data_IF_190475599620
#
_entry.id   IF_190475599620
#
_cell.length_a   1.000
_cell.length_b   1.000
_cell.length_c   1.000
_cell.angle_alpha   90.00
_cell.angle_beta   90.00
_cell.angle_gamma   90.00
#
_symmetry.space_group_name_H-M   'P 1'
#
loop_
_entity.id
_entity.type
_entity.pdbx_description
1 polymer ?
#
# COMPACT_ATOMS: atom_id res chain seq x y z
N UNK A 1 -44.42 12.15 -1.66
CA UNK A 1 -43.20 12.68 -0.81
C UNK A 1 -41.95 12.62 -1.98
N UNK A 2 -42.47 14.00 -2.56
CA UNK A 2 -41.65 13.99 -3.78
C UNK A 2 -39.57 14.44 -3.49
N UNK A 3 -39.21 12.88 -4.10
CA UNK A 3 -37.95 13.25 -3.54
C UNK A 3 -37.48 14.71 -4.99
N UNK A 4 -37.05 15.23 -4.37
CA UNK A 4 -35.94 16.75 -4.85
C UNK A 4 -34.80 16.29 -5.20
N UNK A 5 -35.19 16.76 -6.77
CA UNK A 5 -33.76 16.36 -7.38
C UNK A 5 -32.63 17.03 -7.02
N UNK A 6 -32.12 16.90 -6.04
CA UNK A 6 -30.73 17.77 -5.69
C UNK A 6 -29.37 17.67 -6.36
N UNK A 7 -29.81 17.13 -7.99
CA UNK A 7 -28.41 16.80 -8.07
C UNK A 7 -28.01 18.25 -8.51
N UNK A 8 -27.04 18.94 -8.34
CA UNK A 8 -25.93 20.17 -8.77
C UNK A 8 -26.57 21.58 -8.32
N UNK A 9 -26.62 21.48 -6.44
CA UNK A 9 -26.64 22.44 -6.00
C UNK A 9 -25.47 22.92 -5.54
N UNK A 10 -24.70 24.44 -5.43
CA UNK A 10 -23.55 24.92 -5.24
C UNK A 10 -23.95 24.88 -3.64
N UNK A 11 -23.01 24.86 -2.75
CA UNK A 11 -23.24 25.22 -1.50
C UNK A 11 -21.75 25.72 -0.47
N UNK A 12 -21.57 26.51 -0.31
CA UNK A 12 -20.52 27.15 0.55
C UNK A 12 -20.30 26.69 1.82
N UNK A 13 -19.49 26.40 2.15
CA UNK A 13 -19.01 25.31 3.54
C UNK A 13 -17.52 25.39 3.97
N UNK A 14 -17.40 25.37 4.95
CA UNK A 14 -15.94 25.61 5.85
C UNK A 14 -15.57 24.22 5.93
N UNK A 15 -14.08 24.03 5.32
CA UNK A 15 -13.76 22.39 5.56
C UNK A 15 -13.37 22.18 7.06
N UNK A 16 -12.83 21.17 7.38
CA UNK A 16 -13.47 20.92 9.26
C UNK A 16 -11.93 19.84 9.24
N UNK A 17 -11.87 18.89 8.29
CA UNK A 17 -10.81 17.84 8.90
C UNK A 17 -10.60 17.10 7.76
N UNK A 18 -9.89 16.19 7.56
CA UNK A 18 -9.46 15.34 7.00
C UNK A 18 -10.05 13.64 7.30
N UNK A 19 -10.69 13.69 6.30
CA UNK A 19 -11.03 11.46 6.67
C UNK A 19 -10.17 10.83 6.77
N UNK A 20 -10.16 9.58 6.77
CA UNK A 20 -9.59 8.46 6.37
C UNK A 20 -9.44 7.84 4.61
N UNK A 21 -8.73 8.34 3.79
CA UNK A 21 -9.29 8.21 2.48
C UNK A 21 -8.62 9.46 1.64
N UNK A 22 -8.06 10.07 2.24
CA UNK A 22 -7.52 11.51 2.06
C UNK A 22 -8.61 12.91 1.77
N UNK A 23 -10.08 12.78 1.42
CA UNK A 23 -10.89 13.94 1.41
C UNK A 23 -11.00 14.51 2.96
N UNK A 24 -10.95 16.21 2.94
CA UNK A 24 -11.30 16.82 3.80
C UNK A 24 -12.99 16.89 3.71
N UNK A 25 -13.75 17.40 4.86
CA UNK A 25 -15.06 17.14 5.36
C UNK A 25 -15.38 18.24 5.30
N UNK A 26 -16.60 19.01 5.10
CA UNK A 26 -17.33 19.90 5.89
C UNK A 26 -18.55 19.87 6.39
N UNK A 27 -19.38 20.69 6.67
CA UNK A 27 -21.17 20.18 6.84
C UNK A 27 -22.16 21.40 6.41
N UNK A 28 -23.04 20.96 5.69
CA UNK A 28 -24.26 21.43 5.66
C UNK A 28 -25.02 22.01 6.48
N UNK A 29 -25.90 23.08 6.32
CA UNK A 29 -26.54 23.60 7.09
C UNK A 29 -27.64 22.84 8.09
N UNK A 30 -28.30 21.72 7.20
CA UNK A 30 -28.76 20.50 8.71
C UNK A 30 -27.79 19.98 8.99
N UNK A 31 -26.63 19.84 9.26
CA UNK A 31 -25.91 19.50 9.88
C UNK A 31 -24.93 18.08 9.13
N UNK A 32 -25.33 17.67 8.05
CA UNK A 32 -25.00 16.44 6.97
C UNK A 32 -23.44 16.44 6.05
N UNK A 33 -22.49 15.47 6.98
CA UNK A 33 -21.87 15.83 6.33
C UNK A 33 -21.32 15.68 4.81
N UNK A 34 -20.28 16.71 4.03
CA UNK A 34 -19.66 16.65 3.03
C UNK A 34 -18.46 16.61 2.83
N UNK A 35 -18.18 15.43 2.18
CA UNK A 35 -16.52 15.01 1.62
C UNK A 35 -16.46 15.70 0.50
N UNK A 36 -14.96 16.25 0.31
CA UNK A 36 -14.69 17.26 -0.64
C UNK A 36 -13.15 16.34 -0.93
N UNK A 37 -12.79 15.66 -2.08
CA UNK A 37 -11.23 15.93 -2.37
C UNK A 37 -10.80 17.06 -2.73
N UNK A 38 -9.74 17.09 -2.19
CA UNK A 38 -8.67 17.78 -2.75
C UNK A 38 -8.92 19.26 -2.10
N UNK A 39 -9.59 19.31 -0.89
CA UNK A 39 -9.64 20.80 -0.19
C UNK A 39 -9.26 20.34 1.12
N UNK A 40 -9.05 21.13 1.87
CA UNK A 40 -7.66 21.30 3.17
C UNK A 40 -8.70 22.00 4.51
N UNK A 41 -8.53 21.44 5.47
CA UNK A 41 -9.45 22.02 6.66
C UNK A 41 -9.06 23.48 7.29
N UNK A 42 -9.65 23.97 7.45
CA UNK A 42 -9.59 25.70 7.45
C UNK A 42 -9.82 26.96 6.21
N UNK A 43 -10.22 25.71 4.82
CA UNK A 43 -11.07 26.47 3.96
C UNK A 43 -12.11 26.76 4.16
N UNK A 44 -12.56 27.69 3.17
CA UNK A 44 -13.84 28.37 2.92
C UNK A 44 -13.95 27.77 1.23
N UNK A 45 -15.03 27.63 1.17
CA UNK A 45 -14.99 26.38 -0.04
C UNK A 45 -16.17 26.61 -0.58
N UNK A 46 -16.63 26.82 -1.84
CA UNK A 46 -17.92 26.37 -3.06
C UNK A 46 -17.54 24.83 -3.70
N UNK A 47 -18.36 23.99 -3.03
CA UNK A 47 -18.37 22.63 -3.80
C UNK A 47 -19.97 22.51 -4.34
N UNK A 48 -20.11 21.79 -5.25
CA UNK A 48 -20.93 20.97 -6.15
C UNK A 48 -21.14 20.00 -5.48
N UNK A 49 -22.69 19.61 -5.57
CA UNK A 49 -23.14 18.65 -4.91
C UNK A 49 -23.85 17.79 -5.80
N UNK A 50 -22.93 16.23 -6.66
CA UNK A 50 -23.15 15.67 -7.60
C UNK A 50 -24.07 14.72 -6.71
N UNK A 51 -23.82 14.19 -5.76
CA UNK A 51 -24.23 13.32 -5.27
C UNK A 51 -24.59 13.15 -3.86
N UNK A 52 -26.19 12.93 -3.48
CA UNK A 52 -26.70 12.94 -1.90
C UNK A 52 -26.45 11.34 -1.69
N UNK A 53 -25.95 10.74 -0.40
CA UNK A 53 -26.47 9.47 0.03
C UNK A 53 -26.89 9.64 1.54
N UNK A 54 -27.81 9.11 2.09
CA UNK A 54 -28.48 8.94 3.11
C UNK A 54 -28.08 9.69 4.30
N UNK A 55 -26.56 9.18 4.26
CA UNK A 55 -25.50 9.97 5.61
C UNK A 55 -24.84 10.35 5.50
N UNK A 56 -24.45 10.92 4.14
CA UNK A 56 -23.19 12.09 3.76
C UNK A 56 -23.39 12.91 2.09
N UNK A 57 -22.65 13.21 1.97
CA UNK A 57 -22.58 14.06 0.40
C UNK A 57 -21.34 13.74 0.00
N UNK A 58 -21.20 13.54 -1.34
CA UNK A 58 -19.85 13.83 -2.40
C UNK A 58 -20.04 15.00 -2.75
N UNK A 59 -19.02 16.09 -2.71
CA UNK A 59 -18.79 16.71 -2.97
C UNK A 59 -17.52 17.08 -4.40
N UNK A 60 -18.02 17.98 -4.94
CA UNK A 60 -16.73 18.25 -5.97
C UNK A 60 -16.53 20.35 -5.79
N UNK A 61 -15.27 20.01 -5.72
CA UNK A 61 -14.71 21.39 -5.31
C UNK A 61 -14.59 21.93 -6.37
N UNK A 62 -15.41 23.54 -6.79
CA UNK A 62 -15.52 24.36 -7.71
C UNK A 62 -14.78 25.40 -7.27
N UNK A 63 -14.32 25.85 -6.04
CA UNK A 63 -14.08 27.28 -5.91
C UNK A 63 -13.53 27.14 -4.34
N UNK A 64 -12.03 27.70 -4.27
CA UNK A 64 -11.55 28.28 -2.79
C UNK A 64 -11.81 29.73 -2.49
N UNK A 65 -12.53 30.09 -1.68
CA UNK A 65 -13.19 31.22 -1.18
C UNK A 65 -12.13 31.89 -0.62
N UNK A 66 -11.59 31.03 0.65
CA UNK A 66 -10.40 31.59 1.56
C UNK A 66 -9.68 30.34 1.55
N UNK A 67 -8.03 30.36 1.47
CA UNK A 67 -7.19 29.30 0.88
C UNK A 67 -6.53 29.39 2.21
N UNK A 68 -6.34 27.74 2.55
CA UNK A 68 -5.92 27.58 3.82
C UNK A 68 -3.91 27.91 3.86
N UNK A 69 -3.71 28.38 4.65
CA UNK A 69 -2.42 28.65 4.96
C UNK A 69 -1.41 27.26 5.15
N UNK A 70 -1.52 26.55 4.49
CA UNK A 70 -0.98 24.90 4.67
C UNK A 70 -1.36 24.59 3.06
N UNK A 71 -1.67 25.06 1.94
CA UNK A 71 -2.00 25.17 0.75
C UNK A 71 -0.80 25.63 -0.08
N UNK A 72 -0.02 24.56 -0.70
CA UNK A 72 0.84 24.72 -2.15
C UNK A 72 0.41 24.28 -2.98
N UNK A 73 1.09 25.05 -4.33
CA UNK A 73 0.72 24.46 -5.63
C UNK A 73 1.06 23.19 -5.89
N UNK A 74 0.57 22.08 -6.45
CA UNK A 74 0.30 20.75 -6.89
C UNK A 74 2.14 20.97 -8.09
N UNK A 75 2.66 19.91 -8.10
CA UNK A 75 3.75 19.78 -8.52
C UNK A 75 3.31 18.95 -10.28
N UNK A 76 2.41 18.55 -10.47
CA UNK A 76 2.02 17.50 -11.41
C UNK A 76 0.73 18.25 -12.04
N UNK A 77 1.27 18.13 -13.64
CA UNK A 77 -0.72 18.71 -14.20
C UNK A 77 -1.58 18.15 -14.24
N UNK A 78 -1.52 16.81 -13.80
CA UNK A 78 -2.81 15.51 -13.76
C UNK A 78 -3.28 15.84 -12.52
N UNK A 79 -2.70 16.35 -11.48
CA UNK A 79 -3.02 16.54 -10.24
C UNK A 79 -4.51 17.35 -10.00
N UNK A 80 -5.81 16.35 -9.41
CA UNK A 80 -7.40 16.29 -9.10
C UNK A 80 -7.92 15.50 -10.41
N UNK A 81 -7.10 15.53 -11.36
CA UNK A 81 -7.87 14.60 -12.18
C UNK A 81 -7.41 13.06 -12.35
N UNK A 82 -6.05 12.95 -12.17
CA UNK A 82 -5.21 11.45 -12.01
C UNK A 82 -5.63 10.90 -10.68
N UNK A 83 -6.28 9.62 -9.88
CA UNK A 83 -6.09 9.16 -8.96
C UNK A 83 -5.37 8.87 -7.85
N UNK A 84 -3.56 8.65 -8.90
CA UNK A 84 -2.66 8.43 -8.21
C UNK A 84 -1.65 9.13 -7.13
N UNK A 85 -2.54 10.25 -6.61
CA UNK A 85 -2.10 11.35 -5.57
C UNK A 85 -3.17 12.03 -4.83
N UNK A 86 -3.26 12.33 -3.77
CA UNK A 86 -4.45 12.87 -3.16
C UNK A 86 -3.95 14.44 -2.21
N UNK A 87 -2.53 14.42 -1.70
CA UNK A 87 -1.88 14.94 -1.15
C UNK A 87 -0.82 16.43 -1.76
N UNK A 88 -0.29 16.26 -2.60
CA UNK A 88 0.02 17.48 -3.85
C UNK A 88 0.33 18.97 -3.16
N UNK A 89 -1.35 19.01 -2.89
CA UNK A 89 -1.26 20.39 -2.40
C UNK A 89 -1.43 20.88 -1.11
N UNK A 90 -0.55 19.91 -0.30
CA UNK A 90 -0.22 19.97 1.54
C UNK A 90 0.86 19.88 1.63
N UNK A 91 2.12 20.80 1.98
CA UNK A 91 2.98 20.14 2.06
C UNK A 91 3.51 19.02 3.20
N UNK A 92 4.90 18.87 2.95
CA UNK A 92 4.79 17.43 3.20
C UNK A 92 4.98 17.09 5.02
N UNK A 93 5.52 17.94 5.30
CA UNK A 93 5.55 17.99 6.92
C UNK A 93 4.46 18.11 7.33
N UNK A 94 2.85 18.87 6.70
CA UNK A 94 1.16 18.49 7.07
C UNK A 94 1.21 17.06 6.35
N UNK A 95 1.50 16.66 5.33
CA UNK A 95 0.57 15.04 5.12
C UNK A 95 1.22 14.03 5.80
N UNK A 96 2.11 14.23 7.10
CA UNK A 96 2.76 13.34 7.90
C UNK A 96 2.04 13.76 9.40
N UNK A 97 1.95 14.89 9.42
CA UNK A 97 0.50 15.33 10.62
C UNK A 97 -0.77 15.07 10.58
N UNK A 98 -1.39 15.10 9.14
CA UNK A 98 -2.62 14.40 8.89
C UNK A 98 -2.38 12.55 8.57
N UNK A 99 -1.18 11.64 8.44
CA UNK A 99 -1.39 10.93 8.60
C UNK A 99 -1.47 10.72 10.30
N UNK A 100 -0.27 11.01 10.65
CA UNK A 100 -0.12 10.76 12.43
C UNK A 100 -1.71 10.87 12.61
N UNK A 101 -2.49 12.23 12.65
CA UNK A 101 -3.93 12.27 13.17
C UNK A 101 -5.14 10.78 12.72
N UNK A 102 -4.80 10.61 11.44
CA UNK A 102 -5.65 9.46 10.40
C UNK A 102 -5.43 8.23 11.17
N UNK A 103 -4.29 7.60 11.70
CA UNK A 103 -3.59 6.40 12.91
C UNK A 103 -4.46 6.46 13.82
N UNK A 104 -4.24 7.91 14.70
CA UNK A 104 -4.72 8.11 15.98
C UNK A 104 -6.31 8.03 16.42
N UNK A 105 -6.26 8.13 15.22
CA UNK A 105 -8.18 8.42 14.90
C UNK A 105 -9.01 7.33 14.59
N UNK A 106 -8.43 6.85 13.86
CA UNK A 106 -8.83 5.29 13.86
C UNK A 106 -8.39 4.06 14.71
N UNK A 107 -7.31 4.12 15.45
CA UNK A 107 -7.35 3.53 16.85
C UNK A 107 -8.21 3.94 17.98
N UNK A 108 -8.45 5.31 18.24
CA UNK A 108 -9.45 5.55 18.95
C UNK A 108 -11.13 5.09 18.48
N UNK A 109 -11.25 5.39 17.66
CA UNK A 109 -13.05 5.10 16.74
C UNK A 109 -13.24 4.00 16.74
N UNK A 110 -12.28 3.23 15.96
CA UNK A 110 -12.38 1.20 15.61
C UNK A 110 -11.66 0.69 16.41
N UNK A 111 -10.80 0.75 16.71
CA UNK A 111 -9.83 0.27 17.92
C UNK A 111 -10.57 0.11 19.38
N UNK A 112 -11.28 1.93 19.72
CA UNK A 112 -11.47 1.65 21.03
C UNK A 112 -10.49 1.84 21.94
N UNK A 113 -9.30 2.27 21.76
CA UNK A 113 -8.41 2.83 22.60
C UNK A 113 -8.50 3.93 23.00
N UNK A 114 -8.50 4.36 24.06
CA UNK A 114 -8.76 5.41 24.91
C UNK A 114 -7.58 7.00 24.58
N UNK A 115 -6.68 6.66 25.12
CA UNK A 115 -5.18 7.03 24.25
C UNK A 115 -4.07 6.42 23.57
N UNK A 116 -4.42 6.53 22.36
CA UNK A 116 -3.24 4.85 21.83
C UNK A 116 -2.13 5.83 21.48
N UNK A 117 -1.10 5.67 21.96
CA UNK A 117 0.44 5.93 21.97
C UNK A 117 0.59 5.78 20.48
N UNK A 118 0.51 6.65 19.54
CA UNK A 118 1.30 7.01 18.30
C UNK A 118 1.81 7.56 18.03
N UNK A 119 3.00 6.69 17.31
CA UNK A 119 4.65 7.49 17.68
C UNK A 119 4.21 8.40 16.59
N UNK A 120 5.35 9.54 16.39
CA UNK A 120 5.11 10.14 15.28
C UNK A 120 5.69 9.33 14.10
N UNK A 121 4.97 9.74 12.41
CA UNK A 121 5.11 9.40 11.28
C UNK A 121 6.70 9.24 11.06
N UNK A 122 7.50 8.33 10.58
CA UNK A 122 8.86 7.71 10.00
C UNK A 122 8.55 8.80 8.69
N UNK A 123 9.50 9.96 8.44
CA UNK A 123 9.49 10.05 7.17
C UNK A 123 9.96 9.70 6.39
N UNK A 124 9.67 9.75 5.00
CA UNK A 124 10.25 9.15 3.60
C UNK A 124 11.72 10.08 3.54
N UNK A 125 12.77 8.94 2.59
CA UNK A 125 13.95 9.92 2.32
C UNK A 125 13.44 10.82 1.34
N UNK A 126 12.51 10.24 0.84
CA UNK A 126 12.25 11.48 -0.65
C UNK A 126 10.91 11.38 -1.10
N UNK A 127 10.25 12.88 -1.09
CA UNK A 127 8.94 13.01 -0.87
C UNK A 127 8.53 12.53 -2.81
N UNK A 128 9.26 12.53 -3.35
CA UNK A 128 9.36 12.26 -5.09
C UNK A 128 10.14 11.20 -5.32
N UNK A 129 10.53 10.66 -6.32
CA UNK A 129 11.30 9.46 -7.25
C UNK A 129 11.33 8.65 -6.41
N UNK A 130 10.74 8.38 -5.74
CA UNK A 130 11.06 7.35 -4.44
C UNK A 130 9.98 5.73 -5.21
N UNK A 131 9.29 5.81 -6.07
CA UNK A 131 8.49 4.49 -6.66
C UNK A 131 9.04 3.55 -7.06
N UNK A 132 9.86 2.49 -6.87
CA UNK A 132 10.79 1.60 -7.26
C UNK A 132 9.62 1.26 -8.74
N UNK A 133 8.19 1.01 -8.54
CA UNK A 133 7.31 0.03 -9.10
C UNK A 133 6.00 0.90 -9.55
N UNK A 134 5.69 1.16 -10.86
CA UNK A 134 4.69 1.35 -11.24
C UNK A 134 3.42 0.42 -12.16
N UNK A 135 2.40 0.61 -12.16
CA UNK A 135 1.32 0.05 -13.10
C UNK A 135 0.52 0.82 -13.78
N UNK A 136 0.77 0.89 -15.04
CA UNK A 136 -0.30 1.65 -15.86
C UNK A 136 -1.12 1.07 -16.05
N UNK A 137 -2.24 1.95 -16.53
CA UNK A 137 -3.35 1.35 -17.15
C UNK A 137 -3.30 1.51 -19.14
N UNK A 138 -3.66 1.15 -19.75
CA UNK A 138 -3.53 1.67 -20.34
C UNK A 138 -5.08 2.15 -21.07
N UNK A 139 -4.89 3.50 -22.20
CA UNK A 139 -6.06 4.02 -22.50
C UNK A 139 -6.34 3.45 -23.85
N UNK A 140 -7.73 3.87 -24.50
CA UNK A 140 -7.96 3.00 -25.50
C UNK A 140 -7.81 3.90 -26.91
N UNK A 141 -6.53 4.79 -26.57
CA UNK A 141 -5.53 5.26 -27.85
C UNK A 141 -4.39 4.36 -27.67
N UNK A 142 -4.11 3.22 -26.22
CA UNK A 142 -2.87 2.76 -26.14
C UNK A 142 -1.67 3.52 -25.32
N UNK A 143 -1.73 4.55 -24.94
CA UNK A 143 -1.10 5.30 -23.81
C UNK A 143 -1.24 4.54 -22.86
N UNK A 144 -0.12 5.16 -21.98
CA UNK A 144 0.05 4.80 -20.55
C UNK A 144 -0.52 5.79 -19.53
N UNK A 145 -1.22 5.57 -18.44
CA UNK A 145 -2.30 6.22 -17.79
C UNK A 145 -2.24 5.62 -16.45
N UNK A 146 -3.18 6.26 -15.38
CA UNK A 146 -3.74 6.10 -14.42
C UNK A 146 -5.30 6.09 -14.17
N UNK A 147 -6.29 5.44 -13.31
CA UNK A 147 -7.51 5.50 -13.26
C UNK A 147 -7.33 6.65 -12.58
N UNK A 148 -8.72 7.61 -13.22
CA UNK A 148 -9.53 9.23 -12.20
C UNK A 148 -9.40 8.82 -11.47
N UNK A 149 -10.11 9.92 -10.44
CA UNK A 149 -10.54 9.96 -8.80
C UNK A 149 -11.84 9.13 -8.63
N UNK A 150 -12.35 8.56 -10.04
CA UNK A 150 -14.00 7.65 -9.55
C UNK A 150 -13.22 6.46 -10.03
N UNK A 151 -12.43 6.27 -10.59
CA UNK A 151 -11.52 4.83 -10.90
C UNK A 151 -12.16 4.20 -12.23
N UNK A 152 -13.39 5.38 -13.42
CA UNK A 152 -14.11 4.91 -14.24
C UNK A 152 -13.31 5.31 -15.60
N UNK A 153 -12.47 5.70 -15.86
CA UNK A 153 -11.50 6.39 -16.89
C UNK A 153 -10.00 6.17 -16.74
N UNK A 154 -9.19 6.00 -18.10
CA UNK A 154 -7.86 6.08 -17.69
C UNK A 154 -7.43 7.71 -18.19
N UNK A 155 -6.72 8.08 -17.17
CA UNK A 155 -5.90 9.77 -17.39
C UNK A 155 -4.93 9.33 -17.95
N UNK A 156 -4.55 9.90 -19.19
CA UNK A 156 -3.62 9.68 -20.50
C UNK A 156 -2.41 10.92 -18.78
N UNK A 157 -1.02 10.18 -19.11
CA UNK A 157 -0.05 10.90 -18.36
C UNK A 157 1.39 11.59 -19.29
N UNK A 158 1.10 12.69 -19.34
CA UNK A 158 2.58 12.72 -19.73
C UNK A 158 3.87 13.35 -19.03
N UNK A 159 3.65 13.04 -17.69
CA UNK A 159 4.68 13.18 -16.44
C UNK A 159 3.66 12.56 -15.39
N UNK A 160 5.16 12.36 -14.49
CA UNK A 160 5.07 11.49 -12.98
C UNK A 160 6.31 11.55 -12.35
N UNK A 161 5.96 12.51 -11.31
CA UNK A 161 7.00 12.90 -10.68
C UNK A 161 7.54 11.87 -9.50
N UNK A 162 6.45 10.48 -8.91
CA UNK A 162 6.50 9.47 -8.10
C UNK A 162 7.85 8.23 -8.44
N UNK A 163 7.65 7.88 -9.64
CA UNK A 163 8.79 6.94 -9.72
C UNK A 163 9.94 7.53 -10.18
N UNK A 164 10.98 6.01 -9.72
CA UNK A 164 12.35 6.40 -9.99
C UNK A 164 12.98 7.00 -11.37
N UNK A 165 14.34 7.15 -11.18
CA UNK A 165 14.56 7.73 -12.86
C UNK A 165 14.55 6.34 -13.46
N UNK A 166 14.73 5.68 -13.23
CA UNK A 166 14.95 4.62 -14.45
C UNK A 166 13.57 3.91 -15.14
N UNK A 167 12.79 3.93 -13.91
CA UNK A 167 11.27 3.93 -14.94
C UNK A 167 10.72 4.83 -15.45
N UNK A 168 11.13 5.93 -15.32
CA UNK A 168 10.37 7.65 -15.67
C UNK A 168 11.66 7.53 -17.29
N UNK A 169 12.56 7.02 -17.28
CA UNK A 169 13.42 6.94 -19.23
C UNK A 169 12.37 5.92 -19.39
N UNK A 170 11.81 5.07 -18.74
CA UNK A 170 10.91 4.21 -19.96
C UNK A 170 9.44 4.20 -20.21
N UNK A 171 9.07 4.53 -19.54
CA UNK A 171 7.83 4.29 -20.10
C UNK A 171 6.89 5.89 -20.42
N UNK A 172 7.81 6.58 -20.63
CA UNK A 172 7.18 7.96 -21.90
C UNK A 172 7.84 7.49 -23.15
N UNK A 173 8.48 6.09 -23.16
CA UNK A 173 8.59 5.91 -24.76
C UNK A 173 8.16 5.02 -25.17
N UNK A 174 7.06 4.31 -24.20
CA UNK A 174 6.30 3.51 -24.53
C UNK A 174 5.24 3.24 -25.75
N UNK A 175 5.16 2.68 -26.64
CA UNK A 175 4.51 2.91 -27.78
C UNK A 175 3.85 1.33 -27.84
N UNK A 176 2.27 1.56 -27.39
CA UNK A 176 1.27 0.37 -27.41
C UNK A 176 0.62 0.36 -28.17
N UNK A 177 0.23 -0.64 -29.43
CA UNK A 177 -0.65 -0.04 -29.92
C UNK A 177 -2.26 -1.01 -29.52
N UNK A 178 -2.65 0.17 -29.87
CA UNK A 178 -4.11 0.13 -29.44
C UNK A 178 -5.00 -1.23 -29.70
N UNK A 179 -5.75 -1.72 -29.02
CA UNK A 179 -6.33 -3.32 -29.93
C UNK A 179 -5.37 -4.34 -29.44
N UNK A 180 -4.18 -4.52 -29.20
CA UNK A 180 -3.13 -5.46 -29.44
C UNK A 180 -3.15 -6.83 -28.54
N UNK A 181 -4.23 -6.70 -27.05
CA UNK A 181 -4.69 -7.54 -26.39
C UNK A 181 -3.92 -6.83 -24.84
N UNK A 182 -3.24 -6.14 -24.92
CA UNK A 182 -2.64 -5.34 -23.63
C UNK A 182 -3.45 -4.41 -22.69
N UNK A 183 -3.74 -4.88 -21.84
CA UNK A 183 -4.78 -4.08 -20.62
C UNK A 183 -3.74 -2.96 -19.89
N UNK A 184 -2.60 -3.37 -19.08
CA UNK A 184 -1.82 -2.95 -18.35
C UNK A 184 -0.04 -3.23 -18.32
N UNK A 185 1.03 -2.32 -17.93
CA UNK A 185 2.32 -2.17 -18.31
C UNK A 185 2.70 -1.91 -16.55
N UNK A 186 3.00 -2.94 -16.13
CA UNK A 186 3.80 -2.97 -15.04
C UNK A 186 5.16 -2.10 -15.56
N UNK A 187 6.04 -1.60 -14.52
CA UNK A 187 7.45 -1.19 -14.65
C UNK A 187 8.13 -1.35 -13.53
N UNK A 188 9.04 -1.90 -13.44
CA UNK A 188 9.72 -2.21 -12.09
C UNK A 188 11.20 -1.72 -12.25
N UNK A 189 11.95 -0.67 -11.41
CA UNK A 189 12.99 -0.79 -11.49
C UNK A 189 13.59 -1.28 -10.30
N UNK A 190 14.26 -2.56 -10.25
CA UNK A 190 15.97 -3.01 -9.69
C UNK A 190 16.38 -2.13 -9.22
N UNK A 191 17.47 -2.78 -8.10
CA UNK A 191 18.29 -2.07 -7.83
C UNK A 191 19.69 -2.04 -8.34
N UNK A 192 19.73 -2.54 -8.98
CA UNK A 192 21.32 -3.34 -9.88
C UNK A 192 20.93 -2.22 -11.63
N UNK A 193 20.43 -1.48 -11.84
CA UNK A 193 20.09 -0.69 -12.27
C UNK A 193 18.87 -1.12 -13.69
N UNK A 194 18.52 -2.43 -13.81
CA UNK A 194 17.87 -2.75 -15.08
C UNK A 194 16.36 -2.69 -14.76
N UNK A 195 15.41 -2.84 -15.71
CA UNK A 195 14.25 -2.52 -15.80
C UNK A 195 13.03 -3.32 -16.42
N UNK A 196 12.26 -4.17 -15.48
CA UNK A 196 11.62 -5.22 -15.98
C UNK A 196 10.06 -4.42 -16.27
N UNK A 197 9.70 -4.88 -17.20
CA UNK A 197 8.35 -4.48 -17.69
C UNK A 197 7.01 -5.92 -18.18
N UNK A 198 6.33 -5.96 -16.71
CA UNK A 198 5.39 -6.65 -17.34
C UNK A 198 4.12 -6.44 -18.10
N UNK A 199 3.99 -7.16 -19.33
CA UNK A 199 2.47 -6.42 -20.15
C UNK A 199 1.26 -7.60 -19.26
N UNK A 200 0.30 -7.08 -18.87
CA UNK A 200 -0.84 -7.97 -18.29
C UNK A 200 -1.74 -8.03 -19.96
N UNK A 201 -2.20 -8.36 -20.33
CA UNK A 201 -2.91 -9.28 -21.13
C UNK A 201 -3.99 -10.46 -21.13
N UNK A 202 -4.82 -10.31 -22.02
CA UNK A 202 -5.95 -11.31 -22.34
C UNK A 202 -5.52 -12.86 -23.18
N UNK A 203 -4.41 -12.94 -23.73
CA UNK A 203 -4.32 -13.00 -24.84
C UNK A 203 -3.56 -14.35 -24.14
N UNK A 204 -3.82 -15.91 -24.62
CA UNK A 204 -3.11 -16.90 -24.06
C UNK A 204 -1.67 -16.88 -24.44
N UNK A 205 -0.94 -16.27 -25.46
CA UNK A 205 0.53 -16.26 -26.08
C UNK A 205 0.21 -14.31 -26.51
N UNK A 206 1.96 -14.43 -26.14
CA UNK A 206 2.48 -12.71 -26.65
C UNK A 206 2.13 -11.88 -27.76
N UNK A 207 1.71 -10.94 -27.79
CA UNK A 207 1.36 -10.25 -29.31
C UNK A 207 2.98 -10.34 -29.55
N UNK A 208 2.98 -10.01 -31.14
CA UNK A 208 4.67 -9.48 -31.94
C UNK A 208 4.70 -8.20 -31.24
N UNK A 209 5.80 -7.58 -30.64
CA UNK A 209 6.37 -6.47 -30.37
C UNK A 209 7.40 -6.37 -30.67
N UNK A 210 7.79 -5.12 -31.30
CA UNK A 210 9.36 -4.45 -31.09
C UNK A 210 9.56 -3.63 -29.98
N UNK A 211 11.15 -4.28 -29.56
CA UNK A 211 11.90 -3.88 -28.23
C UNK A 211 12.86 -3.17 -28.97
N UNK A 212 12.68 -1.57 -28.63
CA UNK A 212 14.33 -1.23 -28.80
C UNK A 212 15.00 -0.49 -27.72
N UNK A 213 14.57 -0.90 -26.26
CA UNK A 213 15.24 -0.49 -24.93
C UNK A 213 15.43 -1.76 -24.38
N UNK A 214 16.97 -1.71 -23.80
CA UNK A 214 17.37 -2.38 -23.28
C UNK A 214 16.82 -2.75 -21.55
N UNK A 215 15.60 -3.42 -21.47
CA UNK A 215 14.86 -3.47 -20.42
C UNK A 215 14.41 -5.19 -20.67
N UNK A 216 14.28 -6.10 -19.52
CA UNK A 216 13.55 -7.01 -19.21
C UNK A 216 12.02 -7.21 -19.49
N UNK A 217 11.38 -7.55 -20.58
CA UNK A 217 10.55 -7.88 -20.91
C UNK A 217 9.14 -9.42 -20.58
N UNK A 218 8.23 -9.06 -20.03
CA UNK A 218 7.18 -10.11 -19.89
C UNK A 218 6.01 -10.07 -20.10
N UNK A 219 5.59 -11.05 -21.23
CA UNK A 219 4.23 -10.99 -21.12
C UNK A 219 3.05 -11.80 -19.87
N UNK A 220 2.47 -11.34 -19.13
CA UNK A 220 1.47 -11.68 -18.30
C UNK A 220 0.49 -11.75 -18.71
N UNK A 221 0.34 -13.25 -19.12
CA UNK A 221 -1.16 -13.79 -19.76
C UNK A 221 -2.03 -14.45 -18.67
N UNK A 222 -3.54 -14.85 -19.05
CA UNK A 222 -4.44 -15.42 -18.06
C UNK A 222 -3.93 -16.77 -17.72
N UNK A 223 -3.07 -17.45 -18.42
CA UNK A 223 -3.01 -18.98 -17.66
C UNK A 223 -1.22 -19.10 -17.57
N UNK A 224 -0.16 -18.41 -18.30
CA UNK A 224 1.06 -18.75 -18.62
C UNK A 224 1.72 -17.63 -19.02
N UNK A 225 2.89 -17.00 -18.20
CA UNK A 225 3.64 -16.36 -18.22
C UNK A 225 4.40 -16.34 -19.03
N UNK A 226 5.26 -15.24 -19.88
CA UNK A 226 6.19 -15.19 -21.05
C UNK A 226 7.59 -14.53 -21.04
N UNK A 227 8.91 -15.34 -20.62
CA UNK A 227 9.91 -14.47 -20.67
C UNK A 227 9.99 -13.84 -22.35
N UNK A 228 10.10 -12.94 -22.33
CA UNK A 228 10.14 -12.28 -24.05
C UNK A 228 11.71 -11.74 -24.17
N UNK A 229 12.34 -11.09 -23.58
CA UNK A 229 13.55 -10.59 -23.26
C UNK A 229 14.05 -10.23 -21.80
N UNK A 230 15.80 -10.19 -21.89
CA UNK A 230 16.03 -9.95 -20.55
C UNK A 230 16.04 -11.14 -19.39
N UNK A 231 16.13 -10.63 -18.28
CA UNK A 231 16.08 -11.57 -16.77
C UNK A 231 14.71 -11.68 -16.23
N UNK A 232 14.22 -12.99 -15.66
CA UNK A 232 13.26 -13.50 -15.44
C UNK A 232 12.79 -12.63 -14.22
N UNK A 233 13.62 -11.86 -13.33
CA UNK A 233 12.99 -11.64 -12.25
C UNK A 233 13.64 -10.09 -12.20
N UNK A 234 12.96 -9.67 -11.09
CA UNK A 234 14.23 -7.73 -11.04
C UNK A 234 14.53 -7.58 -9.56
N UNK A 235 15.94 -8.00 -9.71
CA UNK A 235 16.90 -7.35 -8.01
C UNK A 235 16.35 -6.61 -7.09
N UNK A 236 16.32 -6.05 -5.72
CA UNK A 236 15.65 -5.33 -4.84
C UNK A 236 16.92 -5.55 -3.74
N UNK A 237 17.70 -4.68 -3.39
CA UNK A 237 17.98 -4.74 -2.09
C UNK A 237 17.61 -4.33 -1.34
N UNK A 238 17.42 -4.25 0.21
CA UNK A 238 16.88 -3.86 1.15
C UNK A 238 18.34 -4.12 2.32
N UNK A 239 18.37 -2.99 2.99
CA UNK A 239 19.58 -3.01 3.92
C UNK A 239 21.01 -4.34 3.81
N UNK A 240 21.35 -4.01 2.38
CA UNK A 240 22.32 -4.64 1.63
C UNK A 240 22.25 -6.17 1.61
N UNK A 241 20.59 -6.77 1.57
CA UNK A 241 20.49 -8.00 0.90
C UNK A 241 19.63 -7.85 -0.03
N UNK A 242 20.16 -8.89 -1.25
CA UNK A 242 19.14 -8.99 -2.52
C UNK A 242 18.26 -9.76 -2.39
N UNK A 243 16.82 -9.21 -3.01
CA UNK A 243 16.06 -9.96 -2.85
C UNK A 243 15.43 -10.22 -4.29
N UNK A 244 15.20 -11.77 -4.99
CA UNK A 244 14.96 -11.62 -6.29
C UNK A 244 13.41 -11.47 -5.85
N UNK A 245 13.01 -10.85 -6.65
CA UNK A 245 11.32 -10.66 -6.55
C UNK A 245 10.95 -10.27 -8.54
N UNK A 246 9.76 -11.77 -8.66
CA UNK A 246 9.09 -11.71 -10.03
C UNK A 246 8.49 -10.80 -10.65
N UNK A 247 7.91 -11.11 -11.70
CA UNK A 247 6.54 -9.69 -12.16
C UNK A 247 5.56 -10.08 -11.43
N UNK A 248 4.98 -11.12 -10.83
CA UNK A 248 3.94 -11.38 -10.09
C UNK A 248 4.48 -10.80 -8.99
N UNK A 249 5.00 -10.74 -8.13
CA UNK A 249 5.18 -10.95 -6.84
C UNK A 249 5.06 -9.48 -6.60
N UNK A 250 4.71 -9.35 -5.15
CA UNK A 250 4.53 -7.81 -4.58
C UNK A 250 6.06 -7.81 -3.75
N UNK A 251 6.05 -6.50 -3.96
CA UNK A 251 7.82 -6.20 -3.06
C UNK A 251 7.36 -4.42 -2.67
N UNK A 252 8.31 -4.18 -1.69
CA UNK A 252 7.79 -2.86 -1.44
C UNK A 252 8.24 -1.36 -2.27
N UNK A 253 7.20 -0.45 -2.33
CA UNK A 253 7.75 0.16 -4.07
C UNK A 253 8.40 1.46 -3.34
N UNK A 254 8.88 1.69 -1.81
CA UNK A 254 9.84 2.89 -1.59
C UNK A 254 10.82 1.82 -0.28
N UNK A 255 12.13 1.68 -1.17
CA UNK A 255 13.14 0.51 -0.73
C UNK A 255 13.64 1.59 0.98
N UNK A 256 14.16 2.69 0.56
CA UNK A 256 14.21 3.36 1.90
C UNK A 256 13.37 2.95 3.41
N UNK A 257 12.13 3.17 3.08
CA UNK A 257 11.27 3.14 3.90
C UNK A 257 10.76 1.84 4.22
N UNK A 258 11.44 0.76 3.18
CA UNK A 258 11.42 -0.51 3.73
C UNK A 258 12.64 -0.98 4.64
N UNK A 259 13.57 -0.35 4.40
CA UNK A 259 15.22 -0.61 5.12
C UNK A 259 14.57 -0.23 6.54
N UNK A 260 13.87 1.21 7.05
CA UNK A 260 13.47 1.45 7.72
C UNK A 260 12.20 0.68 8.12
N UNK A 261 11.64 0.12 7.86
CA UNK A 261 10.69 -0.89 8.30
C UNK A 261 11.34 -1.92 9.05
N UNK A 262 12.04 -2.23 8.36
CA UNK A 262 12.88 -3.75 8.68
C UNK A 262 14.01 -3.32 9.94
N UNK A 263 14.49 -2.06 9.84
CA UNK A 263 15.52 -1.71 10.95
C UNK A 263 14.62 -1.66 12.09
N UNK A 264 13.35 -1.38 12.16
CA UNK A 264 12.14 -0.52 13.27
C UNK A 264 11.69 -2.42 13.59
N UNK A 265 11.26 -3.40 12.99
CA UNK A 265 11.00 -4.65 13.31
C UNK A 265 12.15 -5.53 13.85
N UNK A 266 13.48 -5.27 13.39
CA UNK A 266 14.31 -6.73 14.15
C UNK A 266 14.80 -5.57 15.55
N UNK A 267 14.70 -4.35 15.63
CA UNK A 267 14.92 -3.91 16.81
C UNK A 267 14.11 -3.56 18.07
N UNK A 268 13.20 -4.23 17.70
CA UNK A 268 11.51 -4.48 18.55
C UNK A 268 11.19 -5.90 18.56
N UNK A 269 11.27 -6.58 18.11
CA UNK A 269 10.69 -7.89 17.93
C UNK A 269 10.69 -8.77 18.84
N UNK A 270 11.67 -8.43 19.46
CA UNK A 270 11.98 -9.20 20.77
C UNK A 270 12.49 -10.95 20.31
N UNK A 271 12.70 -11.11 19.03
CA UNK A 271 13.78 -12.70 18.30
C UNK A 271 14.91 -12.90 18.88
N UNK A 272 14.98 -13.82 19.55
CA UNK A 272 16.29 -14.17 19.82
C UNK A 272 16.97 -15.68 19.19
N UNK A 273 17.88 -16.35 19.87
CA UNK A 273 18.48 -17.58 18.71
C UNK A 273 17.57 -18.76 19.33
N UNK A 274 16.77 -18.53 20.45
CA UNK A 274 16.49 -19.53 20.90
C UNK A 274 14.57 -19.36 20.54
N UNK A 275 14.72 -17.98 19.77
CA UNK A 275 13.52 -18.38 18.97
C UNK A 275 12.32 -18.73 17.96
N UNK A 276 11.12 -19.29 17.65
CA UNK A 276 10.83 -19.66 16.56
C UNK A 276 9.49 -18.81 16.10
N UNK A 277 9.48 -18.36 14.86
CA UNK A 277 8.65 -17.48 14.00
C UNK A 277 8.22 -17.90 13.43
N UNK A 278 6.80 -17.20 13.02
CA UNK A 278 6.17 -17.64 11.88
C UNK A 278 5.50 -15.91 11.31
N UNK A 279 6.15 -16.12 10.05
CA UNK A 279 5.44 -14.74 9.37
C UNK A 279 4.68 -15.40 8.08
N UNK A 280 3.61 -14.24 8.84
CA UNK A 280 1.73 -14.32 8.31
C UNK A 280 1.83 -13.59 6.71
N UNK A 281 1.43 -13.95 5.56
CA UNK A 281 1.24 -13.45 4.48
C UNK A 281 2.87 -12.87 4.21
N UNK A 282 3.99 -13.91 3.93
CA UNK A 282 5.27 -13.75 4.10
C UNK A 282 5.95 -13.26 2.92
N UNK A 283 5.07 -13.18 2.21
CA UNK A 283 5.62 -12.40 0.40
C UNK A 283 6.39 -13.10 -0.24
N UNK A 284 7.60 -12.67 -0.71
CA UNK A 284 8.89 -12.95 -1.11
C UNK A 284 9.52 -12.95 0.33
N UNK A 285 9.74 -12.78 1.59
CA UNK A 285 10.06 -13.15 2.30
C UNK A 285 11.05 -12.10 2.93
N UNK A 286 10.13 -10.72 2.69
CA UNK A 286 10.95 -9.45 2.99
C UNK A 286 11.25 -9.65 4.90
N UNK A 287 10.67 -9.80 5.27
CA UNK A 287 11.33 -10.11 7.10
C UNK A 287 12.15 -11.33 7.64
N UNK A 288 11.11 -12.54 6.34
CA UNK A 288 11.61 -13.98 6.93
C UNK A 288 13.00 -13.83 6.65
N UNK A 289 13.58 -13.27 5.54
CA UNK A 289 15.44 -13.44 5.40
C UNK A 289 16.25 -12.47 6.33
N UNK A 290 15.85 -11.40 6.88
CA UNK A 290 16.24 -11.06 8.21
C UNK A 290 16.02 -11.81 9.36
N UNK A 291 15.21 -12.01 9.64
CA UNK A 291 14.94 -13.21 10.84
C UNK A 291 15.15 -14.49 10.74
N UNK A 292 15.64 -15.19 9.87
CA UNK A 292 16.00 -16.86 9.88
C UNK A 292 17.61 -16.94 10.56
N UNK A 293 18.33 -16.08 10.10
CA UNK A 293 19.75 -16.07 10.32
C UNK A 293 19.88 -15.80 12.51
N UNK A 294 19.06 -15.20 12.89
CA UNK A 294 18.47 -14.94 14.52
C UNK A 294 17.64 -15.55 15.14
N UNK A 295 16.99 -16.50 14.45
CA UNK A 295 16.00 -17.67 15.32
C UNK A 295 16.63 -19.37 15.30
N UNK A 296 15.91 -19.86 16.03
CA UNK A 296 15.99 -21.43 15.39
C UNK A 296 15.18 -22.00 15.22
N UNK A 297 13.99 -21.13 14.80
CA UNK A 297 12.82 -21.99 13.47
C UNK A 297 12.43 -21.02 13.10
N UNK A 298 12.06 -20.76 11.51
CA UNK A 298 11.13 -19.75 10.78
C UNK A 298 10.20 -20.35 9.76
N UNK A 299 8.54 -20.36 10.12
CA UNK A 299 8.00 -20.83 8.93
C UNK A 299 7.32 -19.48 8.49
N UNK A 300 7.16 -20.00 6.81
CA UNK A 300 6.48 -18.75 6.21
C UNK A 300 4.91 -19.12 5.99
N UNK A 301 4.38 -18.35 5.73
CA UNK A 301 2.89 -19.04 5.27
C UNK A 301 2.45 -18.06 4.28
N UNK A 302 1.95 -18.14 2.93
CA UNK A 302 2.17 -17.47 1.58
C UNK A 302 1.24 -18.03 1.00
N UNK A 303 0.06 -17.21 -0.32
CA UNK A 303 -0.93 -17.82 -0.94
C UNK A 303 -0.53 -17.64 -2.15
N UNK A 304 0.16 -16.90 -2.44
CA UNK A 304 1.13 -16.81 -3.91
C UNK A 304 1.97 -17.50 -4.54
N UNK A 305 1.78 -18.22 -5.56
CA UNK A 305 2.93 -19.22 -5.71
C UNK A 305 4.13 -18.28 -6.46
N UNK A 306 3.86 -17.32 -7.16
CA UNK A 306 4.66 -16.47 -7.48
C UNK A 306 5.91 -15.62 -6.32
N UNK A 307 5.06 -15.06 -5.51
CA UNK A 307 5.55 -14.98 -4.06
C UNK A 307 6.43 -15.89 -3.33
N UNK A 308 5.79 -17.26 -3.37
CA UNK A 308 6.41 -18.79 -3.05
C UNK A 308 7.44 -19.41 -3.30
N UNK A 309 7.72 -19.02 -4.60
CA UNK A 309 8.77 -19.35 -5.62
C UNK A 309 9.91 -18.25 -5.19
N UNK A 310 9.72 -17.06 -5.53
CA UNK A 310 10.68 -16.25 -4.64
C UNK A 310 11.06 -16.36 -3.17
N UNK A 311 9.91 -16.43 -2.34
CA UNK A 311 10.38 -16.79 -1.09
C UNK A 311 11.62 -18.24 -0.71
N UNK A 312 11.36 -18.89 -1.78
CA UNK A 312 12.22 -20.39 -1.52
C UNK A 312 13.52 -19.82 -2.43
N UNK A 313 13.95 -18.86 -3.13
CA UNK A 313 15.05 -18.59 -3.87
C UNK A 313 15.74 -17.75 -3.03
N UNK A 314 14.76 -16.56 -1.85
CA UNK A 314 15.59 -15.93 -1.55
C UNK A 314 15.61 -16.51 -0.11
N UNK A 315 15.23 -17.21 0.33
CA UNK A 315 15.74 -17.97 1.58
C UNK A 315 16.58 -19.34 1.75
N UNK A 316 16.96 -19.94 0.39
CA UNK A 316 17.55 -21.52 -0.26
C UNK A 316 18.69 -21.45 0.74
N UNK A 317 19.36 -20.26 1.44
CA UNK A 317 20.75 -20.70 2.56
C UNK A 317 20.64 -20.95 3.56
N UNK A 318 19.05 -21.22 3.81
CA UNK A 318 18.89 -21.44 5.20
C UNK A 318 17.66 -22.58 6.01
N UNK A 319 18.33 -23.48 6.20
CA UNK A 319 18.05 -24.65 6.79
C UNK A 319 16.82 -25.16 7.65
N UNK A 320 17.05 -23.86 8.29
CA UNK A 320 15.61 -23.72 9.72
C UNK A 320 14.19 -23.27 9.36
N UNK A 321 14.43 -22.81 8.06
CA UNK A 321 13.30 -22.43 7.23
C UNK A 321 12.63 -22.85 6.69
N UNK A 322 11.07 -22.94 6.59
CA UNK A 322 10.16 -23.54 6.21
C UNK A 322 9.29 -22.53 5.16
N UNK A 323 8.49 -23.09 4.23
CA UNK A 323 7.06 -22.37 3.57
C UNK A 323 6.17 -23.74 3.12
N UNK A 324 4.85 -22.73 3.87
CA UNK A 324 3.92 -23.30 3.89
C UNK A 324 2.83 -22.53 3.14
N UNK A 325 2.29 -23.41 1.85
CA UNK A 325 1.36 -22.72 0.47
C UNK A 325 0.05 -22.57 0.58
N UNK A 326 -0.71 -22.01 0.88
CA UNK A 326 -2.17 -21.88 0.95
C UNK A 326 -2.60 -19.76 1.64
N UNK A 327 -4.14 -20.39 1.77
CA UNK A 327 -4.71 -19.59 2.31
C UNK A 327 -4.34 -19.34 4.07
N UNK A 328 -3.49 -18.44 4.72
CA UNK A 328 -3.67 -18.36 6.41
C UNK A 328 -4.68 -18.44 7.16
N UNK A 329 -6.24 -18.03 7.12
CA UNK A 329 -6.85 -18.39 7.17
C UNK A 329 -7.53 -19.63 7.26
N UNK A 330 -6.83 -21.18 6.42
CA UNK A 330 -7.37 -22.35 6.12
C UNK A 330 -6.13 -23.33 6.93
N UNK A 331 -4.53 -22.78 6.70
CA UNK A 331 -3.56 -23.59 7.53
C UNK A 331 -3.16 -23.27 8.45
N UNK A 332 -3.20 -21.69 9.60
CA UNK A 332 -2.48 -21.06 10.09
C UNK A 332 -2.42 -22.34 11.66
N UNK A 333 -3.57 -23.08 11.48
CA UNK A 333 -3.97 -23.72 13.03
C UNK A 333 -3.68 -25.69 13.01
N UNK A 334 -3.30 -25.88 11.34
CA UNK A 334 -2.60 -27.09 10.79
C UNK A 334 -1.20 -26.84 11.16
N UNK A 335 -0.44 -25.41 11.40
CA UNK A 335 1.29 -26.13 11.42
C UNK A 335 1.47 -26.27 12.59
N UNK A 336 2.56 -27.39 12.56
CA UNK A 336 2.69 -27.90 13.89
C UNK A 336 4.05 -27.27 14.42
N UNK A 337 4.17 -25.96 14.52
CA UNK A 337 4.81 -25.12 14.90
C UNK A 337 4.45 -24.09 16.62
N UNK A 338 5.18 -23.66 17.44
CA UNK A 338 4.64 -23.21 18.50
C UNK A 338 5.25 -21.32 18.92
N UNK A 339 5.11 -20.91 17.88
CA UNK A 339 5.41 -19.72 17.26
C UNK A 339 5.75 -18.94 18.94
N UNK A 340 7.21 -18.37 19.58
CA UNK A 340 7.39 -17.58 20.00
C UNK A 340 7.04 -15.99 19.87
N UNK A 341 7.48 -15.84 18.57
CA UNK A 341 6.81 -14.55 17.65
C UNK A 341 6.06 -14.54 16.49
N UNK A 342 5.07 -13.74 16.08
CA UNK A 342 4.43 -13.72 14.91
C UNK A 342 4.60 -12.18 14.17
N UNK A 343 4.65 -11.97 13.29
CA UNK A 343 4.74 -11.29 11.99
C UNK A 343 3.33 -11.40 11.25
N UNK A 344 2.88 -10.41 10.81
CA UNK A 344 1.85 -10.23 10.55
C UNK A 344 1.74 -9.20 9.29
N UNK A 345 1.89 -9.58 7.74
CA UNK A 345 1.64 -8.56 6.83
C UNK A 345 0.22 -8.77 5.99
N UNK A 346 -0.73 -8.71 6.50
CA UNK A 346 -1.86 -8.75 5.86
C UNK A 346 -2.56 -8.02 4.74
N UNK A 347 -3.48 -8.35 3.69
CA UNK A 347 -4.02 -7.60 2.72
C UNK A 347 -4.98 -6.53 3.47
N UNK A 348 -5.16 -5.41 2.75
CA UNK A 348 -6.04 -4.26 2.76
C UNK A 348 -7.16 -4.76 3.97
N UNK A 349 -7.79 -6.03 3.81
CA UNK A 349 -8.70 -6.60 4.26
C UNK A 349 -8.71 -6.25 5.87
N UNK A 350 -7.39 -6.93 5.93
CA UNK A 350 -6.69 -7.21 7.14
C UNK A 350 -7.28 -8.32 7.68
N UNK A 351 -6.71 -8.80 9.04
CA UNK A 351 -7.15 -10.56 9.32
C UNK A 351 -8.66 -10.71 9.26
N UNK A 352 -8.91 -12.35 8.86
CA UNK A 352 -9.62 -13.16 9.09
C UNK A 352 -9.75 -13.48 10.83
N UNK A 353 -11.38 -13.49 10.70
CA UNK A 353 -11.09 -14.31 12.49
C UNK A 353 -11.15 -15.23 12.71
N UNK A 354 -10.83 -16.30 12.05
CA UNK A 354 -9.77 -17.32 11.99
C UNK A 354 -8.65 -17.53 12.99
N UNK A 355 -7.74 -16.66 11.71
CA UNK A 355 -6.43 -16.45 12.27
C UNK A 355 -6.55 -15.58 13.66
N UNK A 356 -7.10 -14.58 13.93
CA UNK A 356 -7.05 -13.83 15.37
C UNK A 356 -7.78 -14.82 16.65
N UNK A 357 -8.46 -15.94 16.00
CA UNK A 357 -9.14 -16.90 17.33
C UNK A 357 -7.50 -17.59 17.13
N UNK A 358 -6.80 -17.92 16.62
CA UNK A 358 -5.99 -18.75 16.27
C UNK A 358 -5.01 -17.77 17.29
N UNK A 359 -4.47 -17.25 16.85
CA UNK A 359 -3.57 -16.03 17.63
C UNK A 359 -3.90 -15.70 18.91
N UNK A 360 -4.71 -15.82 19.42
CA UNK A 360 -4.89 -15.96 20.93
C UNK A 360 -5.01 -17.25 21.50
N UNK A 361 -4.86 -18.27 20.75
CA UNK A 361 -4.72 -19.68 21.19
C UNK A 361 -3.35 -20.30 21.29
N UNK A 362 -2.46 -19.46 20.66
CA UNK A 362 -1.40 -19.85 19.86
C UNK A 362 -0.19 -19.21 21.17
N UNK A 363 1.11 -20.25 21.45
CA UNK A 363 1.89 -19.65 22.51
C UNK A 363 2.78 -18.66 21.88
N UNK A 364 2.49 -17.32 21.09
CA UNK A 364 3.40 -16.25 20.82
C UNK A 364 3.54 -15.52 21.45
N UNK A 365 4.01 -15.18 22.38
CA UNK A 365 4.42 -13.99 23.44
C UNK A 365 4.58 -12.70 22.79
N UNK A 366 4.82 -12.37 21.52
CA UNK A 366 5.00 -11.74 20.60
C UNK A 366 4.08 -11.53 19.25
N UNK A 367 3.97 -10.19 18.95
CA UNK A 367 3.27 -10.02 17.65
C UNK A 367 3.70 -9.08 17.03
N UNK A 368 4.13 -8.99 15.26
CA UNK A 368 4.44 -7.61 14.96
C UNK A 368 3.53 -7.80 13.38
N UNK A 369 2.62 -6.07 13.72
CA UNK A 369 1.65 -6.84 13.12
C UNK A 369 1.96 -5.31 12.23
N UNK A 370 2.01 -5.50 10.48
CA UNK A 370 2.65 -4.12 9.46
C UNK A 370 1.18 -4.57 8.76
N UNK A 371 0.58 -3.21 8.30
CA UNK A 371 -0.66 -2.84 7.97
C UNK A 371 -0.66 -1.49 7.17
N UNK A 372 -0.68 -1.75 5.97
CA UNK A 372 -1.30 -0.48 4.65
C UNK A 372 -2.94 0.18 4.95
N UNK A 373 -3.62 -0.48 6.19
CA UNK A 373 -4.93 0.09 6.15
C UNK A 373 -5.20 -0.07 7.83
N UNK A 374 -4.84 1.41 7.97
CA UNK A 374 -5.43 2.12 9.66
C UNK A 374 -6.83 1.37 9.93
N UNK A 375 -7.65 1.63 9.37
CA UNK A 375 -9.18 0.93 9.65
C UNK A 375 -9.11 -0.43 9.89
N UNK A 376 -8.68 -1.07 9.29
CA UNK A 376 -8.86 -2.98 9.77
C UNK A 376 -7.87 -2.90 10.59
N UNK A 377 -6.80 -2.54 10.48
CA UNK A 377 -5.86 -2.29 12.02
C UNK A 377 -5.89 -2.57 13.05
N UNK A 378 -6.88 -0.90 13.29
CA UNK A 378 -7.70 -0.75 14.24
C UNK A 378 -8.68 -1.63 15.05
N UNK A 379 -9.53 -2.26 13.85
CA UNK A 379 -10.20 -3.20 13.97
C UNK A 379 -9.54 -4.64 14.39
N UNK A 380 -8.47 -4.48 14.27
CA UNK A 380 -7.91 -6.39 14.12
C UNK A 380 -6.81 -5.96 15.59
N UNK A 381 -6.74 -5.12 15.90
CA UNK A 381 -5.95 -4.56 17.44
C UNK A 381 -7.13 -4.76 18.57
N UNK A 382 -8.02 -4.26 18.22
CA UNK A 382 -9.28 -4.53 19.40
C UNK A 382 -9.59 -6.05 19.56
N UNK A 383 -9.32 -6.96 18.42
CA UNK A 383 -9.87 -8.49 18.48
C UNK A 383 -8.30 -9.35 18.66
N UNK A 384 -7.49 -8.63 18.49
CA UNK A 384 -6.54 -9.25 19.13
C UNK A 384 -6.46 -8.97 20.93
N UNK A 385 -6.24 -7.77 20.85
CA UNK A 385 -6.77 -7.34 22.35
C UNK A 385 -7.67 -7.96 23.47
N UNK A 386 -8.45 -7.96 22.70
CA UNK A 386 -9.75 -9.00 23.38
C UNK A 386 -9.32 -10.57 23.54
N UNK A 387 -8.14 -10.68 22.67
CA UNK A 387 -7.84 -12.27 22.68
C UNK A 387 -6.43 -12.40 24.12
N UNK A 388 -6.30 -11.36 24.39
CA UNK A 388 -5.12 -11.32 25.99
C UNK A 388 -4.08 -10.22 25.45
N UNK A 389 -4.05 -9.90 23.97
CA UNK A 389 -2.86 -9.14 23.72
C UNK A 389 -2.54 -7.94 24.41
N UNK A 390 -1.48 -7.06 24.47
CA UNK A 390 -1.52 -5.94 24.70
C UNK A 390 -0.49 -4.72 23.87
N UNK A 391 -1.02 -3.72 23.42
CA UNK A 391 -0.50 -3.11 22.60
C UNK A 391 0.58 -2.35 23.24
N UNK A 392 2.16 -2.56 22.63
CA UNK A 392 3.24 -1.88 23.40
C UNK A 392 3.52 -0.39 22.73
N UNK A 393 3.68 -0.61 21.43
CA UNK A 393 3.96 0.36 20.04
C UNK A 393 3.30 0.61 19.09
N UNK A 394 2.70 1.50 18.42
CA UNK A 394 1.94 1.89 17.31
C UNK A 394 3.07 2.85 16.09
N UNK A 395 3.73 2.29 14.89
CA UNK A 395 4.90 3.26 14.54
C UNK A 395 4.17 3.54 13.32
N UNK A 396 3.91 4.27 12.83
CA UNK A 396 3.58 5.12 10.87
C UNK A 396 4.59 4.95 9.94
N UNK A 397 4.71 4.88 9.18
CA UNK A 397 5.93 4.82 8.40
C UNK A 397 5.07 5.40 6.93
N UNK A 398 5.58 6.73 6.52
CA UNK A 398 5.46 7.40 5.32
C UNK A 398 6.33 6.43 4.20
N UNK A 399 5.26 5.19 3.40
CA UNK A 399 5.52 4.91 2.57
C UNK A 399 5.43 5.56 1.28
N UNK A 400 4.41 6.13 0.82
CA UNK A 400 3.71 6.58 0.26
C UNK A 400 3.49 7.80 -0.03
N UNK A 401 4.46 9.17 0.13
CA UNK A 401 4.24 10.73 -0.20
C UNK A 401 3.54 10.93 -1.12
N UNK A 402 2.80 12.25 -0.57
CA UNK A 402 1.58 12.77 -1.71
C UNK A 402 0.54 11.74 -1.48
N UNK A 403 0.14 10.75 -1.09
CA UNK A 403 -0.96 9.99 -0.91
C UNK A 403 -1.52 9.98 0.56
N UNK A 404 -2.74 9.48 0.49
CA UNK A 404 -3.68 9.28 2.24
C UNK A 404 -2.54 7.98 2.82
N UNK A 405 -2.35 6.79 2.09
CA UNK A 405 -1.67 5.86 2.55
C UNK A 405 -0.67 5.77 3.68
N UNK A 406 -0.92 5.05 4.91
CA UNK A 406 0.24 5.20 5.36
C UNK A 406 0.74 3.99 5.99
N UNK A 407 1.65 3.25 6.25
CA UNK A 407 2.14 2.27 6.92
C UNK A 407 2.25 1.95 7.78
N UNK A 408 1.64 0.63 8.83
CA UNK A 408 1.70 1.29 10.41
C UNK A 408 1.87 -0.28 10.66
N UNK A 409 3.38 -0.25 11.81
CA UNK A 409 3.46 -1.45 12.48
C UNK A 409 3.34 -1.47 14.16
N UNK A 410 2.52 -2.26 14.12
CA UNK A 410 1.74 -2.40 15.95
C UNK A 410 2.62 -3.38 16.27
N UNK A 411 3.72 -3.13 17.57
CA UNK A 411 4.16 -4.05 17.99
C UNK A 411 3.14 -4.64 19.30
N UNK A 412 2.77 -5.88 20.09
CA UNK A 412 2.17 -6.61 20.87
C UNK A 412 2.50 -7.50 21.29
N UNK A 413 1.98 -8.05 22.90
CA UNK A 413 2.76 -8.44 23.29
C UNK A 413 1.97 -9.40 24.30
N UNK A 414 1.51 -10.53 24.99
CA UNK A 414 1.21 -11.54 25.64
C UNK A 414 1.61 -11.69 27.21
N UNK A 415 0.86 -11.73 27.89
CA UNK A 415 1.45 -11.60 29.67
C UNK A 415 1.56 -12.81 30.23
#
# INVERSE_FOLDING_TARGET
MSMQNTANTIEELELLDFTFGGDAFGRLADGKPVFVPFGLPGELVRVQIPQEKPDYCLGRLVEILTPSPKRIQARCPHFTECGGCHYQHLAYEHQLEVKHKIVTDQMRRIGKIIEPAVNPVVPSAAEWNYRNTMQFHLSPSGKPGFKDITGERVVEITECHLPVPGVNEVWPNLDIEAGIGINRVMLRAGTDGDVLAGLEGALDRPPELKLDMPISLHYLGRGQDFLMAGDAYSVMTVNGVDFTVSPRSFFQVNLPQAEAMVKYVLANCGATHESTVLDLYCGVGLFSRFLAPLVTALAGVELSESACNDFALNLDAFDNVSLYVGKVEDIASSIEIHPDLVILDPPRAGLDKRVVAYLAESTAKRLVYVSCDPATLARDCKRLTAGGFSIESIQPFDLFPQTFHVETVVLMSQA
#
